data_IF_449477383300
#
_entry.id   IF_449477383300
#
_cell.length_a   1.000
_cell.length_b   1.000
_cell.length_c   1.000
_cell.angle_alpha   90.00
_cell.angle_beta   90.00
_cell.angle_gamma   90.00
#
_symmetry.space_group_name_H-M   'P 1'
#
loop_
_entity.id
_entity.type
_entity.pdbx_description
1 polymer ?
#
# COMPACT_ATOMS: atom_id res chain seq x y z
N UNK A 1 17.46 -13.87 -1.07
CA UNK A 1 17.34 -12.53 0.01
C UNK A 1 15.99 -11.86 -0.61
N UNK A 2 14.75 -12.55 0.15
CA UNK A 2 13.40 -12.26 -0.06
C UNK A 2 14.07 -10.13 0.52
N UNK A 3 14.41 -9.26 -0.08
CA UNK A 3 14.49 -8.29 -0.03
C UNK A 3 12.89 -7.47 0.46
N UNK A 4 12.17 -7.70 1.85
CA UNK A 4 11.30 -7.07 1.87
C UNK A 4 11.12 -5.84 1.04
N UNK A 5 9.97 -5.54 0.25
CA UNK A 5 10.13 -4.37 -0.92
C UNK A 5 9.79 -3.47 0.43
N UNK A 6 10.32 -2.77 0.72
CA UNK A 6 10.02 -1.21 1.80
C UNK A 6 10.71 0.13 0.81
N UNK A 7 9.94 0.83 1.21
CA UNK A 7 9.65 2.63 0.48
C UNK A 7 10.09 3.37 1.80
N UNK A 8 10.80 3.93 1.29
CA UNK A 8 11.35 5.47 1.97
C UNK A 8 10.19 6.46 1.39
N UNK A 9 8.99 6.90 2.00
CA UNK A 9 8.90 8.12 2.04
C UNK A 9 8.29 9.18 2.60
N UNK A 10 8.65 10.77 1.87
CA UNK A 10 9.19 11.38 2.26
C UNK A 10 7.96 12.31 2.47
N UNK A 11 7.58 12.32 3.52
CA UNK A 11 5.85 13.04 3.99
C UNK A 11 6.57 14.88 2.99
N UNK A 12 5.21 15.27 3.25
CA UNK A 12 5.13 16.89 3.51
C UNK A 12 5.83 17.46 4.50
N UNK A 13 5.61 17.47 5.80
CA UNK A 13 6.27 17.98 7.00
C UNK A 13 7.98 16.82 6.89
N UNK A 14 8.56 17.20 5.91
CA UNK A 14 10.28 16.82 5.70
C UNK A 14 10.77 15.54 6.45
N UNK A 15 9.71 14.90 6.91
CA UNK A 15 9.27 13.42 7.65
C UNK A 15 9.86 12.48 6.32
N UNK A 16 11.11 12.19 7.18
CA UNK A 16 11.22 10.30 6.21
C UNK A 16 10.78 9.24 7.21
N UNK A 17 9.66 8.99 6.19
CA UNK A 17 8.76 7.34 7.12
C UNK A 17 9.35 6.18 5.93
N UNK A 18 9.64 5.04 6.68
CA UNK A 18 9.72 3.68 6.19
C UNK A 18 8.48 3.23 6.09
N UNK A 19 7.78 3.03 5.15
CA UNK A 19 6.70 1.65 4.72
C UNK A 19 6.78 0.65 3.78
N UNK A 20 6.41 -0.41 4.40
CA UNK A 20 6.71 -1.47 4.41
C UNK A 20 5.10 -1.60 2.64
N UNK A 21 5.96 -2.34 1.49
CA UNK A 21 4.84 -2.40 0.83
C UNK A 21 4.07 -3.53 0.55
N UNK A 22 2.67 -3.87 1.14
CA UNK A 22 1.69 -4.57 1.12
C UNK A 22 1.24 -5.27 -0.60
N UNK A 23 0.80 -4.66 -1.33
CA UNK A 23 0.68 -5.11 -2.44
C UNK A 23 0.25 -4.03 -3.04
N UNK A 24 0.44 -4.20 -4.48
CA UNK A 24 0.14 -3.52 -5.98
C UNK A 24 -1.02 -3.96 -6.58
N UNK A 25 -2.49 -3.10 -6.83
CA UNK A 25 -3.33 -3.94 -7.17
C UNK A 25 -4.00 -2.80 -8.52
N UNK A 26 -4.89 -2.83 -9.21
CA UNK A 26 -5.50 -1.94 -10.24
C UNK A 26 -6.80 -2.18 -9.98
N UNK A 27 -7.46 -0.76 -9.79
CA UNK A 27 -8.54 -0.90 -9.33
C UNK A 27 -9.13 0.37 -10.22
N UNK A 28 -10.26 0.79 -10.81
CA UNK A 28 -11.12 1.66 -11.42
C UNK A 28 -10.44 2.08 -12.71
N UNK A 29 -9.46 1.36 -13.47
CA UNK A 29 -8.73 1.35 -14.18
C UNK A 29 -7.08 2.28 -14.15
N UNK A 30 -6.40 2.24 -12.79
CA UNK A 30 -5.84 2.81 -12.43
C UNK A 30 -4.59 2.25 -11.25
N UNK A 31 -4.03 1.96 -11.46
CA UNK A 31 -2.54 1.36 -10.63
C UNK A 31 -2.60 2.16 -8.84
N UNK A 32 -2.76 1.33 -7.75
CA UNK A 32 -2.80 1.91 -6.81
C UNK A 32 -1.67 0.97 -5.63
N UNK A 33 -1.23 1.31 -5.03
CA UNK A 33 -0.06 0.58 -3.71
C UNK A 33 -1.27 0.77 -2.59
N UNK A 34 -0.56 -0.20 -1.75
CA UNK A 34 -1.23 -0.53 -0.36
C UNK A 34 0.05 -0.12 0.41
N UNK A 35 0.48 0.57 1.51
CA UNK A 35 1.73 1.32 2.22
C UNK A 35 1.44 1.12 3.45
N UNK A 36 2.05 0.54 4.86
CA UNK A 36 1.93 0.23 6.25
C UNK A 36 3.19 0.90 6.40
N UNK A 37 2.78 1.92 6.83
CA UNK A 37 4.01 3.15 7.92
C UNK A 37 4.47 2.14 8.88
N UNK A 38 5.86 2.43 8.95
CA UNK A 38 6.57 1.20 10.21
C UNK A 38 7.09 2.46 10.47
N UNK A 39 6.98 2.55 12.42
CA UNK A 39 7.59 3.52 13.08
C UNK A 39 8.96 2.78 13.62
N UNK A 40 9.93 3.52 14.05
CA UNK A 40 11.29 3.47 14.70
C UNK A 40 11.66 1.49 15.17
N UNK A 41 10.47 1.12 15.99
CA UNK A 41 10.29 -0.15 15.98
C UNK A 41 9.67 -1.23 15.01
N UNK A 42 9.69 -0.87 13.99
CA UNK A 42 8.86 -1.84 13.06
C UNK A 42 7.75 -2.55 13.32
N UNK A 43 6.98 -1.40 13.70
CA UNK A 43 5.58 -1.60 14.61
C UNK A 43 4.52 -0.85 14.02
N UNK A 44 3.04 -1.05 13.66
CA UNK A 44 2.85 -0.35 12.61
C UNK A 44 1.50 0.59 13.95
N UNK A 45 1.68 1.66 13.54
CA UNK A 45 0.52 2.22 14.71
C UNK A 45 -1.32 2.04 14.23
N UNK A 46 -1.76 1.30 14.95
CA UNK A 46 -3.36 1.31 14.92
C UNK A 46 -3.77 0.81 13.62
N UNK A 47 -3.09 0.32 12.52
CA UNK A 47 -3.41 -0.92 11.34
C UNK A 47 -3.62 0.46 9.81
N UNK A 48 -3.17 1.73 10.54
CA UNK A 48 -3.18 2.75 9.28
C UNK A 48 -2.34 2.06 7.95
N UNK A 49 -3.20 1.90 7.24
CA UNK A 49 -2.53 1.27 5.49
C UNK A 49 -2.67 3.02 4.68
N UNK A 50 -1.94 3.24 3.84
CA UNK A 50 -1.61 4.13 3.46
C UNK A 50 -2.23 3.97 1.75
N UNK A 51 -2.98 4.16 1.14
CA UNK A 51 -3.45 4.21 0.26
C UNK A 51 -2.81 5.38 -0.91
N UNK A 52 -1.98 4.83 -2.36
CA UNK A 52 -1.31 6.00 -3.28
C UNK A 52 -1.51 5.93 -4.72
N UNK A 53 -2.12 6.43 -5.26
CA UNK A 53 -1.73 5.93 -7.10
C UNK A 53 -0.28 5.88 -7.58
N UNK A 54 -0.07 4.47 -7.85
CA UNK A 54 1.13 4.05 -8.50
C UNK A 54 1.28 4.61 -9.78
N UNK A 55 2.53 5.10 -10.04
CA UNK A 55 2.20 5.70 -12.04
C UNK A 55 3.97 5.76 -11.78
N UNK A 56 4.36 5.42 -13.28
CA UNK A 56 5.64 5.42 -13.05
C UNK A 56 6.13 6.36 -14.31
N UNK A 57 7.22 7.35 -14.00
CA UNK A 57 7.06 8.75 -14.61
C UNK A 57 7.94 8.36 -15.93
N UNK A 58 7.81 9.25 -17.15
CA UNK A 58 9.01 8.91 -18.66
C UNK A 58 10.04 8.79 -18.64
N UNK A 59 10.88 8.39 -16.89
CA UNK A 59 11.94 7.96 -16.54
C UNK A 59 12.02 6.63 -16.32
N UNK A 60 10.76 6.26 -16.12
CA UNK A 60 10.76 4.60 -15.36
C UNK A 60 10.56 4.71 -14.11
N UNK A 61 10.54 5.65 -13.43
CA UNK A 61 10.78 6.42 -11.92
C UNK A 61 9.53 6.00 -11.06
N UNK A 62 9.56 4.99 -10.08
CA UNK A 62 7.56 5.00 -9.61
C UNK A 62 7.31 6.18 -8.52
N UNK A 63 6.76 7.02 -9.29
CA UNK A 63 6.12 7.74 -8.47
C UNK A 63 4.41 7.61 -7.66
N UNK A 64 4.34 8.32 -6.60
CA UNK A 64 2.85 7.98 -5.72
C UNK A 64 2.59 9.28 -5.63
N UNK A 65 1.39 9.04 -5.60
CA UNK A 65 0.54 10.38 -5.84
C UNK A 65 -0.63 9.73 -4.91
N UNK A 66 -0.88 11.11 -4.39
CA UNK A 66 -2.66 11.18 -3.07
C UNK A 66 -3.39 10.94 -3.64
N UNK A 67 -4.24 10.36 -3.23
CA UNK A 67 -5.83 9.91 -3.61
C UNK A 67 -6.45 11.14 -2.98
N UNK A 68 -6.43 12.53 -3.89
CA UNK A 68 -7.58 13.32 -3.16
C UNK A 68 -9.23 13.51 -3.45
N UNK A 69 -9.65 12.22 -4.06
CA UNK A 69 -11.45 12.24 -4.47
C UNK A 69 -11.98 10.75 -3.54
N UNK A 70 -13.08 11.03 -3.14
CA UNK A 70 -13.34 10.05 -2.32
C UNK A 70 -13.70 8.89 -2.84
N UNK A 71 -14.65 9.29 -3.94
CA UNK A 71 -14.66 7.71 -4.66
C UNK A 71 -13.96 7.12 -5.45
N UNK A 72 -12.31 7.55 -5.92
CA UNK A 72 -11.40 7.01 -6.05
C UNK A 72 -10.87 6.09 -4.94
N UNK A 73 -10.82 6.88 -3.48
CA UNK A 73 -10.45 6.11 -2.53
C UNK A 73 -11.24 4.81 -2.06
N UNK A 74 -12.53 5.42 -2.10
CA UNK A 74 -13.63 4.09 -1.69
C UNK A 74 -12.98 2.99 -2.87
N UNK A 75 -13.31 3.32 -4.33
CA UNK A 75 -12.89 2.05 -4.82
C UNK A 75 -11.61 1.37 -4.75
N UNK A 76 -10.09 2.02 -4.07
CA UNK A 76 -8.74 1.49 -4.14
C UNK A 76 -8.88 0.87 -2.43
N UNK A 77 -9.67 1.46 -1.94
CA UNK A 77 -9.79 0.45 -0.84
C UNK A 77 -10.78 -0.99 -0.38
N UNK A 78 -11.23 -0.67 -1.49
CA UNK A 78 -12.77 -2.08 -1.47
C UNK A 78 -11.98 -2.74 -2.27
N UNK A 79 -10.72 -2.60 -3.55
CA UNK A 79 -10.01 -4.05 -3.91
C UNK A 79 -9.24 -3.93 -3.11
N UNK A 80 -8.72 -3.14 -2.02
CA UNK A 80 -7.11 -3.81 -0.65
C UNK A 80 -8.10 -4.62 -0.19
N UNK A 81 -9.30 -4.07 0.31
CA UNK A 81 -10.29 -5.03 1.29
C UNK A 81 -10.67 -7.00 0.64
N UNK A 82 -10.93 -6.85 -0.81
CA UNK A 82 -11.01 -8.10 -1.48
C UNK A 82 -9.53 -8.56 -1.28
N UNK A 83 -8.78 -8.16 -1.12
CA UNK A 83 -7.15 -8.45 -1.57
C UNK A 83 -6.94 -9.48 -0.02
N UNK A 84 -7.49 -8.53 0.96
CA UNK A 84 -6.83 -8.81 2.43
C UNK A 84 -7.94 -10.27 2.72
N UNK A 85 -9.27 -10.11 1.89
CA UNK A 85 -10.14 -11.43 2.45
C UNK A 85 -8.84 -12.58 1.83
N UNK A 86 -8.85 -12.15 0.44
CA UNK A 86 -8.46 -13.36 -0.08
C UNK A 86 -7.28 -13.77 0.56
N UNK A 87 -6.37 -12.97 0.88
CA UNK A 87 -5.10 -13.30 2.10
C UNK A 87 -5.31 -13.91 3.48
N UNK A 88 -6.00 -13.57 4.05
CA UNK A 88 -6.94 -14.19 5.39
C UNK A 88 -7.70 -15.88 4.89
N UNK A 89 -8.25 -15.68 3.33
CA UNK A 89 -8.70 -17.19 3.27
C UNK A 89 -7.66 -18.25 3.12
N UNK A 90 -6.55 -17.67 1.90
CA UNK A 90 -5.24 -19.12 1.90
C UNK A 90 -4.41 -18.61 3.23
N UNK A 91 -4.46 -18.08 3.84
CA UNK A 91 -3.98 -18.22 5.59
C UNK A 91 -5.10 -19.35 6.38
N UNK A 92 -6.60 -19.56 6.33
CA UNK A 92 -7.36 -20.40 6.75
C UNK A 92 -7.20 -21.56 5.93
N UNK A 93 -6.52 -21.95 5.17
CA UNK A 93 -6.77 -23.18 4.56
C UNK A 93 -6.19 -24.22 4.80
N UNK A 94 -5.62 -24.91 6.08
CA UNK A 94 -4.85 -26.20 7.00
C UNK A 94 -5.88 -26.14 8.35
N UNK A 95 -7.29 -26.60 8.69
CA UNK A 95 -7.72 -27.23 9.54
C UNK A 95 -8.90 -28.65 8.86
N UNK A 96 -8.25 -29.49 8.39
CA UNK A 96 -9.17 -30.86 8.50
C UNK A 96 -8.66 -31.76 8.66
#
# INVERSE_FOLDING_TARGET
>A
MDEYMTVELTLDNDEVVECAILTLFEAGGKEYIALLPLNEDGETEDGDVYLYRYTEDANGEPELENIEDDDEYEIAADAFDEWMDTQEFEESGDDE
#
